data_IF_882035552640
#
_entry.id   IF_882035552640
#
_cell.length_a   1.000
_cell.length_b   1.000
_cell.length_c   1.000
_cell.angle_alpha   90.00
_cell.angle_beta   90.00
_cell.angle_gamma   90.00
#
_symmetry.space_group_name_H-M   'P 1'
#
loop_
_entity.id
_entity.type
_entity.pdbx_description
1 polymer ?
#
# COMPACT_ATOMS: atom_id res chain seq x y z
N UNK A 1 12.93 -65.60 -30.95
CA UNK A 1 13.95 -64.76 -30.86
C UNK A 1 13.40 -64.10 -32.26
N UNK A 2 12.57 -63.49 -32.55
CA UNK A 2 11.98 -62.19 -33.22
C UNK A 2 10.60 -61.34 -32.79
N UNK A 3 11.20 -60.92 -31.23
CA UNK A 3 10.18 -59.83 -30.93
C UNK A 3 10.80 -58.86 -29.57
N UNK A 4 11.86 -58.55 -30.11
CA UNK A 4 12.18 -57.21 -29.66
C UNK A 4 12.90 -55.80 -30.00
N UNK A 5 12.93 -56.46 -31.21
CA UNK A 5 13.15 -55.28 -32.32
C UNK A 5 12.34 -53.68 -32.36
N UNK A 6 11.19 -54.00 -31.50
CA UNK A 6 10.03 -53.21 -31.89
C UNK A 6 9.72 -51.77 -30.83
N UNK A 7 10.59 -51.76 -30.09
CA UNK A 7 10.67 -51.10 -28.56
C UNK A 7 11.93 -50.02 -28.48
N UNK A 8 12.66 -50.08 -29.78
CA UNK A 8 13.70 -49.56 -29.71
C UNK A 8 13.37 -47.66 -30.38
N UNK A 9 12.46 -48.22 -31.46
CA UNK A 9 12.05 -47.18 -32.06
C UNK A 9 11.36 -46.15 -31.87
N UNK A 10 10.74 -46.09 -30.56
CA UNK A 10 9.99 -45.23 -29.51
C UNK A 10 10.94 -44.36 -28.62
N UNK A 11 11.82 -45.04 -28.74
CA UNK A 11 12.77 -44.29 -27.39
C UNK A 11 13.60 -43.23 -27.88
N UNK A 12 13.62 -43.07 -28.92
CA UNK A 12 14.99 -41.60 -29.72
C UNK A 12 13.80 -41.01 -30.64
N UNK A 13 12.78 -40.79 -29.75
CA UNK A 13 12.23 -39.34 -30.18
C UNK A 13 12.35 -38.32 -28.84
N UNK A 14 13.12 -38.48 -27.82
CA UNK A 14 14.41 -37.55 -26.91
C UNK A 14 15.35 -37.06 -28.17
N UNK A 15 15.24 -36.21 -28.60
CA UNK A 15 16.09 -34.91 -28.98
C UNK A 15 15.26 -33.91 -30.37
N UNK A 16 14.28 -33.38 -30.09
CA UNK A 16 14.07 -31.92 -30.35
C UNK A 16 15.17 -30.73 -29.06
N UNK A 17 15.87 -30.45 -29.52
CA UNK A 17 16.02 -29.36 -28.44
C UNK A 17 15.24 -28.37 -28.82
N UNK A 18 14.13 -28.51 -27.50
CA UNK A 18 13.29 -27.14 -27.06
C UNK A 18 14.03 -26.24 -26.74
N UNK A 19 15.04 -25.59 -27.69
CA UNK A 19 15.17 -24.04 -27.76
C UNK A 19 13.96 -23.21 -27.62
N UNK A 20 13.21 -23.31 -26.05
CA UNK A 20 11.61 -22.86 -26.15
C UNK A 20 11.68 -22.10 -24.46
N UNK A 21 12.49 -20.86 -24.50
CA UNK A 21 12.72 -20.16 -23.06
C UNK A 21 12.93 -20.79 -22.23
N UNK A 22 14.28 -20.18 -21.85
CA UNK A 22 14.45 -20.09 -20.29
C UNK A 22 13.56 -19.04 -19.96
N UNK A 23 12.33 -19.68 -19.85
CA UNK A 23 11.36 -18.71 -18.24
C UNK A 23 12.10 -18.71 -17.43
N UNK A 24 13.13 -18.20 -17.17
CA UNK A 24 13.70 -18.02 -15.90
C UNK A 24 12.93 -17.00 -15.08
N UNK A 25 12.44 -17.67 -14.10
CA UNK A 25 10.79 -17.17 -13.35
C UNK A 25 11.55 -15.94 -12.54
N UNK A 26 11.19 -14.79 -13.62
CA UNK A 26 11.67 -13.34 -12.56
C UNK A 26 12.18 -13.24 -11.25
N UNK A 27 13.20 -13.22 -10.92
CA UNK A 27 12.92 -13.12 -9.08
C UNK A 27 11.77 -12.41 -8.91
N UNK A 28 10.86 -12.91 -8.25
CA UNK A 28 9.85 -12.22 -7.70
C UNK A 28 10.00 -10.82 -6.84
N UNK A 29 9.70 -9.70 -7.14
CA UNK A 29 10.81 -8.73 -6.73
C UNK A 29 9.84 -8.18 -5.42
N UNK A 30 10.33 -8.46 -4.03
CA UNK A 30 9.50 -8.49 -2.83
C UNK A 30 9.11 -7.12 -2.86
N UNK A 31 9.68 -6.20 -3.03
CA UNK A 31 9.17 -4.71 -3.27
C UNK A 31 7.81 -4.67 -4.31
N UNK A 32 7.36 -5.28 -5.12
CA UNK A 32 6.12 -5.07 -5.81
C UNK A 32 4.83 -6.42 -4.98
N UNK A 33 4.98 -6.52 -3.82
CA UNK A 33 4.05 -7.33 -3.35
C UNK A 33 2.95 -6.21 -2.83
N UNK A 34 1.44 -6.10 -2.88
CA UNK A 34 0.71 -6.26 -2.04
C UNK A 34 1.06 -6.09 -0.75
N UNK A 35 0.99 -7.16 -0.22
CA UNK A 35 1.80 -7.36 1.43
C UNK A 35 2.88 -6.30 1.63
N UNK A 36 3.85 -6.21 1.19
CA UNK A 36 4.67 -5.26 1.06
C UNK A 36 4.34 -3.74 1.23
N UNK A 37 3.67 -3.65 0.28
CA UNK A 37 2.84 -2.25 -0.31
C UNK A 37 2.02 -1.85 1.04
N UNK A 38 1.32 -2.70 1.64
CA UNK A 38 0.14 -2.70 2.61
C UNK A 38 0.92 -2.03 4.24
N UNK A 39 2.05 -2.91 4.04
CA UNK A 39 2.68 -2.85 5.49
C UNK A 39 3.64 -1.39 5.44
N UNK A 40 3.88 -0.69 4.20
CA UNK A 40 4.10 0.24 4.62
C UNK A 40 2.98 1.49 4.28
N UNK A 41 1.41 1.40 3.79
CA UNK A 41 0.66 2.38 3.95
C UNK A 41 0.73 2.53 5.73
N UNK A 42 0.69 1.26 6.27
CA UNK A 42 0.26 0.81 7.66
C UNK A 42 1.58 1.88 8.79
N UNK A 43 2.60 1.95 8.22
CA UNK A 43 4.06 2.77 9.06
C UNK A 43 3.98 4.64 8.43
N UNK A 44 2.94 4.42 7.13
CA UNK A 44 3.00 5.98 6.32
C UNK A 44 2.00 6.43 7.15
N UNK A 45 0.65 6.01 7.82
CA UNK A 45 -0.13 6.35 8.68
C UNK A 45 -0.01 6.60 9.60
N UNK A 46 0.89 5.51 10.51
CA UNK A 46 1.07 6.11 12.20
C UNK A 46 2.29 7.40 12.02
N UNK A 47 3.46 6.99 11.31
CA UNK A 47 3.92 8.11 11.12
C UNK A 47 3.06 9.34 11.00
N UNK A 48 2.14 9.54 9.97
CA UNK A 48 1.73 10.40 8.98
C UNK A 48 0.74 10.98 10.23
N UNK A 49 0.43 10.55 11.68
CA UNK A 49 -0.68 10.82 12.79
C UNK A 49 0.60 11.62 13.58
N UNK A 50 1.55 12.04 13.98
CA UNK A 50 1.60 13.09 14.61
C UNK A 50 2.34 13.95 13.72
N UNK A 51 2.34 14.27 12.38
CA UNK A 51 2.32 15.32 11.56
C UNK A 51 1.32 16.12 10.98
N UNK A 52 0.36 15.51 11.50
CA UNK A 52 -0.97 15.40 11.18
C UNK A 52 -1.18 17.19 12.30
N UNK A 53 -0.82 15.73 13.50
CA UNK A 53 -1.62 17.12 14.92
C UNK A 53 -0.15 18.53 15.24
N UNK A 54 0.89 18.05 14.65
CA UNK A 54 1.80 19.23 14.45
C UNK A 54 1.35 20.60 13.47
N UNK A 55 0.59 20.05 12.32
CA UNK A 55 0.22 20.81 11.15
C UNK A 55 -0.78 21.66 12.02
N UNK A 56 -1.72 20.87 12.49
CA UNK A 56 -3.04 20.95 12.60
C UNK A 56 -2.92 22.45 13.93
N UNK A 57 -2.12 21.83 14.77
CA UNK A 57 -2.30 23.11 15.76
C UNK A 57 -1.40 24.32 14.99
N UNK A 58 -0.57 24.28 14.46
CA UNK A 58 0.59 25.46 13.65
C UNK A 58 -0.80 25.98 12.56
N UNK A 59 -1.60 25.29 12.20
CA UNK A 59 -2.48 25.89 11.49
C UNK A 59 -3.87 26.73 12.21
N UNK A 60 -3.52 25.94 13.15
CA UNK A 60 -4.83 26.82 14.19
C UNK A 60 -3.87 27.85 14.78
N UNK A 61 -2.51 27.62 15.44
CA UNK A 61 -1.75 29.17 16.04
C UNK A 61 -1.76 30.29 14.58
N UNK A 62 -1.57 29.83 13.30
CA UNK A 62 -1.21 30.98 12.43
C UNK A 62 -2.74 31.57 12.04
N UNK A 63 -3.87 31.27 12.59
CA UNK A 63 -5.33 31.84 12.17
C UNK A 63 -5.68 31.17 10.94
N UNK A 64 -5.98 30.11 10.46
CA UNK A 64 -6.13 29.36 9.03
C UNK A 64 -7.87 29.14 9.42
N UNK A 65 -8.69 29.81 8.03
CA UNK A 65 -10.19 29.51 8.43
C UNK A 65 -10.42 27.85 8.85
N UNK A 66 -11.46 28.61 9.98
CA UNK A 66 -12.01 27.74 10.34
C UNK A 66 -12.85 26.72 9.32
N UNK A 67 -13.47 27.16 8.57
CA UNK A 67 -13.83 25.90 7.47
C UNK A 67 -12.82 24.75 6.68
N UNK A 68 -11.78 25.13 6.56
CA UNK A 68 -10.70 24.60 5.69
C UNK A 68 -10.18 23.83 7.20
N UNK A 69 -9.81 24.14 8.27
CA UNK A 69 -9.91 23.40 10.01
C UNK A 69 -10.76 22.25 10.16
N UNK A 70 -11.83 22.87 9.92
CA UNK A 70 -13.21 21.76 9.32
C UNK A 70 -12.89 20.87 8.97
N UNK A 71 -12.61 20.84 7.44
CA UNK A 71 -12.42 20.20 6.70
C UNK A 71 -11.14 18.84 6.67
N UNK A 72 -10.46 19.40 7.13
CA UNK A 72 -9.07 18.79 7.62
C UNK A 72 -9.97 17.99 8.57
N UNK A 73 -10.14 18.26 9.96
CA UNK A 73 -10.63 17.04 10.37
C UNK A 73 -11.56 16.17 10.01
N UNK A 74 -12.50 16.52 9.61
CA UNK A 74 -13.66 15.43 9.23
C UNK A 74 -12.56 14.34 8.33
N UNK A 75 -11.47 15.13 7.65
CA UNK A 75 -10.40 13.94 6.66
C UNK A 75 -9.58 12.59 7.91
N UNK A 76 -9.10 13.69 8.87
CA UNK A 76 -8.22 13.33 9.82
C UNK A 76 -9.32 12.01 10.40
N UNK A 77 -10.98 11.91 10.76
CA UNK A 77 -11.50 11.14 11.66
C UNK A 77 -11.78 10.24 10.73
N UNK A 78 -12.17 10.77 9.18
CA UNK A 78 -12.45 9.17 8.27
C UNK A 78 -11.04 8.55 8.01
N UNK A 79 -9.99 9.00 7.59
CA UNK A 79 -8.98 8.13 7.88
C UNK A 79 -8.88 7.57 9.25
N UNK A 80 -8.96 8.22 10.25
CA UNK A 80 -9.22 7.13 11.95
C UNK A 80 -10.42 6.23 11.73
N UNK A 81 -11.07 6.48 11.40
CA UNK A 81 -12.24 5.32 11.17
C UNK A 81 -11.48 4.06 10.29
N UNK A 82 -11.46 4.45 8.87
CA UNK A 82 -10.48 3.40 7.84
C UNK A 82 -9.85 2.61 8.82
N UNK A 83 -8.76 3.22 9.46
CA UNK A 83 -7.76 2.38 10.26
C UNK A 83 -7.71 1.73 11.34
N UNK A 84 -9.26 2.30 12.00
CA UNK A 84 -9.92 1.24 13.19
C UNK A 84 -10.54 -0.50 12.16
N UNK A 85 -11.07 0.23 11.27
CA UNK A 85 -11.75 -0.77 10.46
C UNK A 85 -10.74 -1.98 9.99
N UNK A 86 -10.01 -1.31 9.15
CA UNK A 86 -8.75 -2.56 8.97
C UNK A 86 -7.84 -3.31 10.02
N UNK A 87 -7.42 -2.70 11.29
CA UNK A 87 -7.46 -3.27 12.10
C UNK A 87 -8.55 -3.75 12.60
N UNK A 88 -9.51 -4.03 12.59
CA UNK A 88 -10.55 -5.30 13.15
C UNK A 88 -10.45 -6.78 12.24
N UNK A 89 -9.82 -6.55 10.89
CA UNK A 89 -9.49 -7.57 10.34
C UNK A 89 -7.98 -8.40 10.60
N UNK A 90 -7.54 -7.65 11.50
CA UNK A 90 -6.23 -8.44 12.12
C UNK A 90 -4.85 -7.50 12.01
N UNK A 91 -3.88 -7.66 12.69
CA UNK A 91 -2.55 -7.26 12.47
C UNK A 91 -1.71 -7.53 11.14
N UNK A 92 -1.58 -6.56 10.35
CA UNK A 92 -0.41 -6.89 9.47
C UNK A 92 0.68 -7.12 9.65
N UNK A 93 1.33 -7.28 10.82
CA UNK A 93 2.91 -7.64 11.38
C UNK A 93 2.11 -9.70 11.62
N UNK A 94 1.38 -9.61 11.82
CA UNK A 94 1.01 -11.13 12.41
C UNK A 94 0.64 -12.44 11.68
N UNK A 95 -0.55 -11.95 11.14
CA UNK A 95 -1.41 -12.83 10.39
C UNK A 95 -1.02 -13.04 8.81
N UNK A 96 -0.75 -13.65 8.17
CA UNK A 96 -1.38 -14.06 6.83
C UNK A 96 -2.72 -14.92 6.15
N UNK A 97 -3.92 -14.16 6.67
CA UNK A 97 -4.84 -15.05 6.18
C UNK A 97 -5.72 -14.65 5.42
N UNK A 98 -6.61 -14.90 4.30
CA UNK A 98 -7.67 -14.02 3.45
C UNK A 98 -8.62 -12.80 4.12
N UNK A 99 -8.21 -12.37 5.38
CA UNK A 99 -9.22 -11.59 5.99
C UNK A 99 -7.72 -10.44 5.95
N UNK A 100 -6.83 -10.61 5.18
CA UNK A 100 -5.55 -8.97 4.42
C UNK A 100 -6.48 -8.58 3.71
N UNK A 101 -7.44 -9.42 2.77
CA UNK A 101 -7.89 -8.38 1.06
C UNK A 101 -8.72 -7.18 2.07
N UNK A 102 -9.78 -7.49 2.78
CA UNK A 102 -10.17 -6.27 3.68
C UNK A 102 -9.61 -4.97 4.22
N UNK A 103 -8.33 -6.00 4.70
CA UNK A 103 -7.39 -4.79 5.61
C UNK A 103 -7.20 -4.13 4.55
N UNK A 104 -6.15 -4.50 3.77
CA UNK A 104 -5.50 -4.29 2.45
C UNK A 104 -6.35 -2.63 2.03
N UNK A 105 -7.60 -3.20 1.85
CA UNK A 105 -8.53 -1.79 1.42
C UNK A 105 -8.73 -0.67 2.45
N UNK A 106 -8.88 -1.16 3.13
CA UNK A 106 -9.26 -0.01 4.20
C UNK A 106 -8.11 0.78 4.83
N UNK A 107 -6.73 -0.37 5.36
CA UNK A 107 -5.08 0.42 5.53
C UNK A 107 -5.03 1.40 4.48
N UNK A 108 -5.17 1.38 2.92
CA UNK A 108 -5.37 2.41 1.72
C UNK A 108 -5.63 3.28 2.03
N UNK A 109 -6.87 3.20 2.15
CA UNK A 109 -7.90 4.22 2.26
C UNK A 109 -7.65 5.73 3.39
N UNK A 110 -7.66 4.44 4.24
CA UNK A 110 -7.19 5.20 6.04
C UNK A 110 -5.53 6.09 5.47
N UNK A 111 -4.45 5.73 4.95
CA UNK A 111 -3.49 6.24 4.85
C UNK A 111 -3.70 7.34 3.53
N UNK A 112 -4.40 7.23 2.94
CA UNK A 112 -4.64 8.42 1.08
C UNK A 112 -5.20 9.80 1.94
N UNK A 113 -6.44 9.04 2.76
CA UNK A 113 -6.76 10.11 3.25
C UNK A 113 -6.68 11.19 4.40
N UNK A 114 -5.34 10.28 5.22
CA UNK A 114 -4.54 10.93 6.15
C UNK A 114 -3.64 11.86 5.13
N UNK A 115 -3.07 11.12 4.44
CA UNK A 115 -2.08 12.13 3.39
C UNK A 115 -3.00 13.38 2.77
N UNK A 116 -4.05 13.38 2.70
CA UNK A 116 -4.50 14.60 2.30
C UNK A 116 -5.51 15.51 2.76
N UNK A 117 -5.33 15.12 3.91
CA UNK A 117 -5.74 16.03 5.24
C UNK A 117 -3.92 16.75 5.50
N UNK A 118 -3.27 16.11 5.59
CA UNK A 118 -1.64 16.44 6.11
C UNK A 118 -1.62 17.50 4.88
N UNK A 119 -2.21 16.85 3.40
CA UNK A 119 -1.10 18.05 2.21
C UNK A 119 -2.61 18.99 2.26
N UNK A 120 -3.76 19.27 2.83
CA UNK A 120 -4.45 20.48 2.43
C UNK A 120 -4.00 21.17 3.96
N UNK A 121 -3.51 20.94 4.64
CA UNK A 121 -2.73 21.57 5.47
C UNK A 121 -1.33 22.53 5.21
N UNK A 122 -0.45 21.81 5.01
CA UNK A 122 0.70 22.30 4.40
C UNK A 122 0.52 23.57 3.01
N UNK A 123 -0.78 22.87 2.12
CA UNK A 123 -1.01 24.20 1.66
C UNK A 123 -1.80 25.51 1.86
N UNK A 124 -2.85 25.40 2.91
CA UNK A 124 -2.88 26.42 3.68
C UNK A 124 -1.86 27.04 4.42
N UNK A 125 -0.86 26.40 4.97
CA UNK A 125 -0.06 27.05 5.21
C UNK A 125 1.18 27.91 4.68
N UNK A 126 1.10 27.32 3.59
CA UNK A 126 2.10 28.08 2.32
C UNK A 126 1.34 29.01 1.67
N UNK A 127 0.00 29.05 1.47
CA UNK A 127 -0.69 30.42 0.91
C UNK A 127 -0.73 31.21 1.97
N UNK A 128 -0.57 31.25 3.22
CA UNK A 128 -0.71 32.32 3.95
C UNK A 128 0.80 32.69 4.14
N UNK A 129 1.71 31.95 4.14
CA UNK A 129 2.95 32.35 4.13
C UNK A 129 2.99 33.56 2.67
N UNK A 130 2.77 32.75 1.62
CA UNK A 130 2.90 33.75 0.87
C UNK A 130 2.11 35.09 0.14
N UNK A 131 0.93 35.02 1.32
CA UNK A 131 0.30 36.03 1.39
C UNK A 131 0.68 37.28 2.48
N UNK A 132 2.11 36.98 3.36
CA UNK A 132 2.36 37.62 4.34
C UNK A 132 3.86 38.16 3.81
N UNK A 133 4.10 37.75 2.71
CA UNK A 133 5.55 38.34 1.91
C UNK A 133 5.65 39.05 0.75
#
# INVERSE_FOLDING_TARGET
>A
MKRVAALFAILMIMMVPFAGAATAAKPQDPRGSIITQTKLWYYLYIGGESKFHRLYNESVSAGIDNTTLQTVMQLYENASAEYKVALSYGNPLESKNIAWLPFIVHMRKAYITLKDAISLLEDALKGLEAQNA
#
